data_IF_436022352723
#
_entry.id   IF_436022352723
#
_cell.length_a   1.000
_cell.length_b   1.000
_cell.length_c   1.000
_cell.angle_alpha   90.00
_cell.angle_beta   90.00
_cell.angle_gamma   90.00
#
_symmetry.space_group_name_H-M   'P 1'
#
loop_
_entity.id
_entity.type
_entity.pdbx_description
1 polymer ?
#
# COMPACT_ATOMS: atom_id res chain seq x y z
N UNK A 1 22.91 7.46 32.79
CA UNK A 1 23.97 7.74 32.97
C UNK A 1 25.14 6.75 33.05
N UNK A 2 26.05 6.16 32.55
CA UNK A 2 27.03 5.14 32.36
C UNK A 2 28.47 5.45 32.55
N UNK A 3 29.48 4.94 33.24
CA UNK A 3 30.98 5.56 33.51
C UNK A 3 31.65 4.31 33.16
N UNK A 4 32.77 4.16 32.17
CA UNK A 4 33.62 3.69 31.90
C UNK A 4 35.35 3.52 32.22
N UNK A 5 35.40 2.36 33.16
CA UNK A 5 36.45 2.45 33.87
C UNK A 5 37.42 1.03 32.79
N UNK A 6 38.52 1.84 32.74
CA UNK A 6 39.79 1.00 31.99
C UNK A 6 41.23 0.71 33.45
N UNK A 7 40.94 -0.88 33.27
CA UNK A 7 41.92 -1.29 34.52
C UNK A 7 43.30 -1.08 33.61
N UNK A 8 44.65 -1.84 34.27
CA UNK A 8 45.88 -1.16 33.92
C UNK A 8 46.40 -2.55 32.80
N UNK A 9 45.65 -3.46 33.04
CA UNK A 9 45.35 -4.94 32.14
C UNK A 9 45.27 -4.85 30.78
N UNK A 10 44.52 -3.23 30.69
CA UNK A 10 43.72 -2.87 29.21
C UNK A 10 42.35 -3.30 29.31
N UNK A 11 41.98 -4.23 29.83
CA UNK A 11 40.47 -4.86 30.23
C UNK A 11 39.81 -3.25 30.27
N UNK A 12 38.47 -3.36 29.48
CA UNK A 12 37.67 -2.16 29.45
C UNK A 12 36.46 -2.52 30.17
N UNK A 13 35.69 -1.93 31.44
CA UNK A 13 34.69 -2.50 31.53
C UNK A 13 33.70 -1.09 31.77
N UNK A 14 32.69 -1.57 30.76
CA UNK A 14 31.47 -0.67 31.09
C UNK A 14 30.37 -0.96 31.84
N UNK A 15 29.89 0.27 32.95
CA UNK A 15 28.71 0.14 33.53
C UNK A 15 27.63 0.92 33.45
N UNK A 16 26.52 0.49 32.52
CA UNK A 16 25.51 1.09 32.63
C UNK A 16 24.37 1.49 33.42
N UNK A 17 24.21 2.41 34.05
CA UNK A 17 23.01 2.45 35.23
C UNK A 17 22.31 2.91 34.46
N UNK A 18 21.49 2.37 34.07
CA UNK A 18 19.44 2.14 33.67
C UNK A 18 19.07 3.46 34.99
N UNK A 19 18.00 4.29 34.60
CA UNK A 19 17.94 5.03 35.79
C UNK A 19 16.72 4.06 36.13
N UNK A 20 16.36 3.09 36.82
CA UNK A 20 15.43 2.22 37.37
C UNK A 20 14.76 2.42 38.55
N UNK A 21 13.88 3.05 38.73
CA UNK A 21 12.94 3.56 39.40
C UNK A 21 11.92 2.53 38.73
N UNK A 22 11.93 1.13 39.04
CA UNK A 22 10.74 0.71 38.98
C UNK A 22 9.32 1.27 39.48
N UNK A 23 8.42 1.74 38.92
CA UNK A 23 6.99 2.08 39.28
C UNK A 23 5.96 0.86 40.19
N UNK A 24 6.81 -0.53 40.30
CA UNK A 24 6.23 -1.11 41.05
C UNK A 24 7.47 -1.73 41.99
N UNK A 25 6.89 -2.07 43.50
CA UNK A 25 8.22 -3.06 44.30
C UNK A 25 7.65 -4.16 44.19
N UNK A 26 8.85 -4.83 43.32
CA UNK A 26 8.86 -6.64 43.46
C UNK A 26 8.86 -7.00 42.34
N UNK A 27 8.30 -6.42 40.83
CA UNK A 27 9.04 -6.70 39.31
C UNK A 27 9.92 -5.97 39.02
N UNK A 28 10.55 -6.75 38.55
CA UNK A 28 11.85 -6.26 37.35
C UNK A 28 11.45 -6.01 36.09
N UNK A 29 10.44 -5.82 36.10
CA UNK A 29 9.82 -5.30 34.55
C UNK A 29 8.66 -3.77 34.49
N UNK A 30 9.59 -3.46 33.54
CA UNK A 30 8.74 -2.13 33.15
C UNK A 30 7.64 -2.34 32.16
N UNK A 31 7.00 -1.84 31.94
CA UNK A 31 6.14 -1.75 30.59
C UNK A 31 6.72 -0.36 29.35
N UNK A 32 7.67 -1.13 28.79
CA UNK A 32 8.28 -0.53 27.62
C UNK A 32 7.03 0.14 26.39
N UNK A 33 6.68 0.88 25.57
CA UNK A 33 6.72 0.92 24.54
C UNK A 33 7.01 0.72 23.65
N UNK A 34 6.80 0.07 22.62
CA UNK A 34 7.89 -0.95 21.77
C UNK A 34 8.38 -0.24 20.38
N UNK A 35 7.55 1.04 20.61
CA UNK A 35 8.43 2.51 19.74
C UNK A 35 9.75 2.82 20.39
N UNK A 36 9.93 2.72 21.35
CA UNK A 36 11.58 3.00 22.42
C UNK A 36 12.49 1.95 21.75
N UNK A 37 11.72 0.56 21.71
CA UNK A 37 12.42 -0.90 21.84
C UNK A 37 13.05 -0.82 19.97
N UNK A 38 12.15 -0.87 19.84
CA UNK A 38 12.25 -0.43 18.16
C UNK A 38 11.87 0.62 16.93
N UNK A 39 13.22 1.51 17.42
CA UNK A 39 13.23 2.84 16.39
C UNK A 39 12.46 2.84 15.47
N UNK A 40 12.48 4.27 14.70
CA UNK A 40 11.79 4.17 13.62
C UNK A 40 12.87 3.54 12.37
N UNK A 41 12.05 2.33 11.60
CA UNK A 41 13.12 2.14 10.84
C UNK A 41 14.14 3.34 9.51
N UNK A 42 15.09 3.15 9.45
CA UNK A 42 15.39 4.48 8.94
C UNK A 42 15.85 4.00 7.24
N UNK A 43 16.26 2.30 7.42
CA UNK A 43 16.49 1.84 5.88
C UNK A 43 15.47 1.12 5.52
N UNK A 44 14.82 1.05 4.49
CA UNK A 44 13.97 -0.06 3.41
C UNK A 44 12.84 0.60 3.46
N UNK A 45 12.09 0.47 2.06
CA UNK A 45 11.20 1.43 1.07
C UNK A 45 10.08 0.24 2.14
N UNK A 46 8.79 0.68 2.11
CA UNK A 46 7.68 0.08 2.72
C UNK A 46 7.39 -0.28 1.61
N UNK A 47 7.71 0.17 0.36
CA UNK A 47 6.89 -1.27 -1.15
C UNK A 47 7.99 -1.86 -1.25
N UNK A 48 7.28 -3.05 -1.57
CA UNK A 48 8.49 -4.00 -3.05
C UNK A 48 8.76 -3.28 -3.99
N UNK A 49 9.70 -2.89 -4.76
CA UNK A 49 9.78 -2.60 -5.99
C UNK A 49 9.12 -3.44 -7.51
N UNK A 50 7.77 -3.44 -7.27
CA UNK A 50 6.93 -4.54 -8.65
C UNK A 50 7.50 -4.31 -10.02
N UNK A 51 7.84 -5.22 -9.95
CA UNK A 51 8.35 -4.94 -11.71
C UNK A 51 7.86 -4.60 -12.61
N UNK A 52 7.67 -3.58 -13.30
CA UNK A 52 7.03 -2.79 -13.69
C UNK A 52 7.28 -2.96 -15.54
N UNK A 53 7.16 -3.52 -16.07
CA UNK A 53 7.84 -3.99 -17.55
C UNK A 53 7.39 -3.26 -18.12
N UNK A 54 8.51 -3.11 -18.87
CA UNK A 54 8.49 -1.49 -19.62
C UNK A 54 7.58 -2.17 -21.11
N UNK A 55 6.62 -1.15 -21.91
CA UNK A 55 6.04 -1.34 -22.51
C UNK A 55 7.04 -1.97 -23.81
N UNK A 56 8.15 -1.84 -23.23
CA UNK A 56 8.97 -1.64 -24.63
C UNK A 56 9.79 -3.28 -24.64
N UNK A 57 9.60 -4.18 -23.37
CA UNK A 57 9.96 -5.85 -23.23
C UNK A 57 9.17 -6.53 -23.89
N UNK A 58 7.67 -5.86 -24.29
CA UNK A 58 6.73 -6.56 -24.91
C UNK A 58 6.71 -6.98 -26.04
N UNK A 59 6.96 -8.65 -26.36
CA UNK A 59 7.37 -8.95 -27.56
C UNK A 59 6.08 -8.66 -28.56
N UNK A 60 5.88 -7.95 -29.72
CA UNK A 60 5.32 -7.90 -30.60
C UNK A 60 5.47 -8.41 -32.03
N UNK A 61 4.41 -9.60 -32.19
CA UNK A 61 4.45 -10.38 -33.26
C UNK A 61 4.06 -9.75 -34.78
N UNK A 62 4.58 -10.27 -35.96
CA UNK A 62 3.93 -9.28 -37.04
C UNK A 62 2.97 -10.30 -37.17
N UNK A 63 1.60 -8.84 -38.02
CA UNK A 63 0.22 -9.23 -38.00
C UNK A 63 -0.09 -9.83 -39.15
N UNK A 64 -0.41 -10.91 -39.12
CA UNK A 64 -1.09 -11.56 -40.84
C UNK A 64 -2.33 -10.57 -41.41
N UNK A 65 -2.17 -10.07 -42.73
CA UNK A 65 -3.39 -9.62 -43.28
C UNK A 65 -3.79 -10.56 -44.03
N UNK A 66 -4.91 -10.45 -44.00
CA UNK A 66 -6.36 -11.33 -44.84
C UNK A 66 -7.10 -9.89 -45.87
N UNK A 67 -6.64 -10.37 -47.21
CA UNK A 67 -7.12 -9.01 -48.36
C UNK A 67 -8.48 -10.20 -49.32
N UNK A 68 -8.70 -11.76 -48.62
CA UNK A 68 -10.31 -12.34 -49.65
C UNK A 68 -9.09 -13.12 -50.20
N UNK A 69 -10.28 -13.53 -51.15
CA UNK A 69 -9.64 -14.84 -52.36
C UNK A 69 -9.19 -13.78 -53.63
N UNK A 70 -8.15 -14.50 -54.01
CA UNK A 70 -7.13 -13.90 -55.42
C UNK A 70 -6.77 -12.82 -55.07
N UNK A 71 -6.23 -12.61 -54.03
CA UNK A 71 -4.77 -11.22 -53.58
C UNK A 71 -3.61 -11.82 -53.20
N UNK A 72 -3.05 -12.83 -54.14
CA UNK A 72 -1.68 -13.30 -53.76
C UNK A 72 -0.75 -12.11 -53.92
N UNK A 73 -1.03 -10.56 -54.79
CA UNK A 73 0.24 -9.89 -54.83
C UNK A 73 -0.29 -8.76 -54.11
N UNK A 74 -0.99 -9.14 -53.11
CA UNK A 74 -1.19 -8.39 -51.83
C UNK A 74 -0.21 -8.28 -50.93
N UNK A 75 0.27 -7.38 -50.04
CA UNK A 75 0.92 -7.57 -49.06
C UNK A 75 0.56 -8.43 -47.86
N UNK A 76 0.84 -9.13 -47.12
CA UNK A 76 0.36 -10.66 -46.46
C UNK A 76 0.92 -10.58 -44.85
N UNK A 77 1.51 -9.52 -44.78
CA UNK A 77 2.18 -9.01 -43.34
C UNK A 77 2.29 -7.60 -43.09
N UNK A 78 1.97 -7.29 -41.82
CA UNK A 78 1.98 -6.07 -41.45
C UNK A 78 2.91 -6.04 -40.52
N UNK A 79 3.96 -5.06 -40.32
CA UNK A 79 4.96 -5.43 -39.43
C UNK A 79 5.63 -3.72 -38.75
N UNK A 80 4.45 -2.51 -39.06
CA UNK A 80 4.35 -1.61 -38.36
C UNK A 80 4.64 -1.42 -37.05
N UNK A 81 3.81 -2.20 -36.40
CA UNK A 81 4.39 -2.32 -34.64
C UNK A 81 4.85 -3.38 -34.01
N UNK A 82 5.49 -4.41 -34.81
CA UNK A 82 6.20 -5.42 -34.58
C UNK A 82 8.02 -5.39 -33.81
N UNK A 83 7.66 -5.89 -33.11
CA UNK A 83 9.16 -6.29 -32.28
C UNK A 83 10.34 -7.15 -32.78
N UNK A 84 9.07 -8.53 -33.39
CA UNK A 84 9.87 -9.70 -33.66
C UNK A 84 10.03 -9.82 -35.72
N UNK A 85 11.16 -10.36 -35.76
CA UNK A 85 10.97 -10.55 -37.33
C UNK A 85 9.80 -11.83 -37.85
N UNK A 86 9.44 -11.67 -39.28
CA UNK A 86 8.77 -12.50 -39.14
C UNK A 86 8.78 -13.87 -39.07
N UNK A 87 10.34 -14.60 -39.25
CA UNK A 87 10.42 -15.83 -39.12
C UNK A 87 9.88 -16.10 -37.73
N UNK A 88 10.54 -15.19 -36.51
CA UNK A 88 10.10 -15.24 -35.39
C UNK A 88 8.74 -15.55 -34.66
N UNK A 89 8.08 -14.57 -35.16
CA UNK A 89 6.83 -14.33 -35.00
C UNK A 89 5.89 -15.50 -35.44
N UNK A 90 6.73 -16.36 -36.75
CA UNK A 90 5.95 -17.37 -37.23
C UNK A 90 6.20 -18.69 -36.40
N UNK A 91 7.95 -19.10 -35.15
CA UNK A 91 8.26 -19.40 -34.48
C UNK A 91 7.17 -19.44 -33.29
N UNK A 92 6.87 -18.36 -32.86
CA UNK A 92 5.73 -18.02 -31.45
C UNK A 92 4.63 -18.72 -31.94
N UNK A 93 3.85 -18.36 -32.98
CA UNK A 93 2.72 -18.91 -33.40
C UNK A 93 2.03 -20.27 -33.38
N UNK A 94 4.02 -20.78 -33.96
CA UNK A 94 3.78 -22.44 -34.16
C UNK A 94 3.70 -23.16 -32.60
N UNK A 95 4.25 -22.01 -31.86
CA UNK A 95 4.67 -22.93 -30.52
C UNK A 95 3.78 -23.03 -29.21
N UNK A 96 3.18 -21.65 -29.80
CA UNK A 96 2.42 -21.17 -28.56
C UNK A 96 0.82 -21.21 -29.01
N UNK A 97 0.25 -21.17 -30.27
CA UNK A 97 -0.41 -20.62 -31.21
C UNK A 97 -1.15 -19.23 -31.10
N UNK A 98 -2.12 -18.97 -32.22
CA UNK A 98 -2.30 -17.38 -32.35
C UNK A 98 -3.23 -17.35 -31.15
N UNK A 99 -3.53 -15.40 -31.32
CA UNK A 99 -4.19 -14.72 -30.35
C UNK A 99 -5.82 -15.50 -29.77
N UNK A 100 -6.50 -16.24 -30.66
CA UNK A 100 -7.72 -17.06 -30.82
C UNK A 100 -7.05 -18.57 -30.17
N UNK A 101 -6.25 -19.00 -29.80
CA UNK A 101 -6.02 -20.36 -29.24
C UNK A 101 -6.28 -20.85 -27.70
N UNK A 102 -6.00 -19.51 -26.82
CA UNK A 102 -7.03 -19.54 -25.68
C UNK A 102 -8.42 -19.95 -25.72
N UNK A 103 -9.17 -19.18 -26.60
CA UNK A 103 -10.92 -19.36 -26.74
C UNK A 103 -11.26 -21.17 -27.41
N UNK A 104 -10.26 -21.25 -28.23
CA UNK A 104 -10.21 -22.62 -29.02
C UNK A 104 -10.23 -23.27 -27.77
N UNK A 105 -8.91 -23.61 -27.08
CA UNK A 105 -8.66 -24.80 -25.69
C UNK A 105 -9.76 -24.57 -24.84
N UNK A 106 -10.63 -23.35 -24.35
CA UNK A 106 -11.27 -23.27 -23.45
C UNK A 106 -12.94 -23.75 -23.86
N UNK A 107 -12.78 -23.68 -24.87
CA UNK A 107 -14.13 -24.66 -26.23
C UNK A 107 -13.78 -25.78 -26.25
N UNK A 108 -12.64 -26.33 -26.39
CA UNK A 108 -12.20 -27.76 -26.30
C UNK A 108 -12.73 -28.41 -24.89
N UNK A 109 -11.69 -28.12 -23.64
CA UNK A 109 -12.51 -28.43 -22.54
C UNK A 109 -13.68 -28.55 -22.21
N UNK A 110 -14.44 -27.44 -22.48
CA UNK A 110 -15.79 -27.34 -21.96
C UNK A 110 -16.44 -28.12 -22.31
N UNK A 111 -16.49 -28.41 -24.08
CA UNK A 111 -17.10 -29.83 -24.55
C UNK A 111 -16.91 -31.03 -23.90
N UNK A 112 -15.63 -31.09 -22.57
CA UNK A 112 -15.19 -32.36 -22.60
C UNK A 112 -15.63 -32.25 -21.00
N UNK A 113 -16.23 -31.63 -20.89
CA UNK A 113 -16.09 -31.21 -18.73
C UNK A 113 -17.22 -32.34 -18.50
N UNK A 114 -18.00 -33.37 -19.30
CA UNK A 114 -18.40 -34.36 -18.71
C UNK A 114 -18.51 -35.61 -19.34
N UNK A 115 -16.93 -35.35 -19.24
CA UNK A 115 -16.76 -36.77 -19.81
C UNK A 115 -15.33 -37.22 -18.86
N UNK A 116 -15.43 -37.97 -17.57
CA UNK A 116 -14.59 -38.12 -16.88
C UNK A 116 -13.08 -38.79 -17.42
N UNK A 117 -13.76 -39.89 -18.15
CA UNK A 117 -12.51 -40.43 -19.08
C UNK A 117 -12.29 -39.93 -20.04
N UNK A 118 -12.26 -38.89 -20.62
CA UNK A 118 -11.73 -37.91 -21.67
C UNK A 118 -10.96 -37.16 -20.99
N UNK A 119 -11.33 -36.50 -19.94
CA UNK A 119 -10.46 -35.76 -19.38
C UNK A 119 -9.08 -36.37 -18.67
N UNK A 120 -9.27 -38.17 -17.87
CA UNK A 120 -8.23 -38.44 -17.15
C UNK A 120 -6.91 -38.43 -18.62
N UNK A 121 -7.69 -39.31 -19.66
CA UNK A 121 -6.94 -39.63 -20.61
C UNK A 121 -6.10 -38.61 -21.04
N UNK A 122 -6.35 -37.24 -21.53
CA UNK A 122 -5.95 -36.65 -21.67
C UNK A 122 -4.79 -35.67 -20.66
N UNK A 123 -5.10 -35.52 -19.43
CA UNK A 123 -4.23 -35.53 -18.31
C UNK A 123 -3.08 -36.39 -18.60
N UNK A 124 -3.17 -38.11 -18.29
CA UNK A 124 -2.32 -38.98 -18.74
C UNK A 124 -1.13 -38.97 -19.92
N UNK A 125 -1.87 -38.49 -21.01
CA UNK A 125 -0.96 -38.18 -22.05
C UNK A 125 -0.56 -37.00 -22.16
N UNK A 126 -0.83 -35.97 -21.74
CA UNK A 126 -0.12 -34.93 -21.64
C UNK A 126 0.52 -35.00 -20.31
N UNK A 127 0.85 -35.47 -19.26
CA UNK A 127 1.76 -36.34 -18.40
C UNK A 127 2.89 -36.59 -18.54
N UNK A 128 2.76 -37.84 -20.13
CA UNK A 128 3.63 -38.26 -20.71
C UNK A 128 4.36 -37.88 -21.47
N UNK A 129 3.99 -36.82 -22.02
CA UNK A 129 4.51 -35.60 -23.10
C UNK A 129 5.72 -35.06 -22.31
N UNK A 130 5.21 -34.63 -21.03
CA UNK A 130 5.90 -33.40 -20.27
C UNK A 130 6.29 -34.21 -19.25
N UNK A 131 6.49 -35.34 -18.86
CA UNK A 131 7.31 -35.90 -18.19
C UNK A 131 7.09 -35.68 -16.46
N UNK A 132 5.48 -35.38 -16.25
CA UNK A 132 4.19 -35.02 -15.05
C UNK A 132 4.92 -33.73 -14.84
N UNK A 133 4.87 -32.86 -15.44
CA UNK A 133 5.45 -31.47 -15.36
C UNK A 133 3.41 -30.90 -15.43
N UNK A 134 2.85 -31.68 -16.50
CA UNK A 134 1.35 -30.63 -16.15
C UNK A 134 0.82 -31.03 -15.19
N UNK A 135 0.61 -32.24 -14.81
CA UNK A 135 -0.10 -32.45 -13.44
C UNK A 135 0.61 -31.29 -12.21
N UNK A 136 2.17 -31.75 -12.17
CA UNK A 136 2.35 -30.42 -10.82
C UNK A 136 2.35 -29.26 -11.15
N UNK A 137 2.02 -28.16 -12.64
CA UNK A 137 2.12 -27.19 -12.68
C UNK A 137 0.44 -26.90 -12.79
N UNK A 138 -0.27 -27.57 -13.02
CA UNK A 138 -2.00 -28.04 -12.70
C UNK A 138 -2.03 -27.45 -11.29
N UNK A 139 -1.53 -28.46 -10.29
CA UNK A 139 -1.81 -28.18 -8.74
C UNK A 139 -1.26 -26.69 -8.25
N UNK A 140 -0.32 -26.68 -9.09
CA UNK A 140 0.27 -24.99 -8.59
C UNK A 140 -0.53 -23.71 -8.65
N UNK A 141 -0.83 -24.19 -9.94
CA UNK A 141 -2.14 -23.00 -10.60
C UNK A 141 -3.46 -23.05 -9.81
N UNK A 142 -3.74 -24.24 -9.58
CA UNK A 142 -5.21 -23.97 -8.83
C UNK A 142 -4.98 -24.15 -7.18
N UNK A 143 -3.73 -24.24 -6.65
CA UNK A 143 -3.59 -23.67 -5.52
C UNK A 143 -3.57 -22.36 -5.25
N UNK A 144 -2.62 -21.63 -6.37
CA UNK A 144 -2.71 -20.14 -6.46
C UNK A 144 -4.09 -19.36 -6.40
N UNK A 145 -4.69 -19.87 -7.16
CA UNK A 145 -6.31 -19.45 -7.76
C UNK A 145 -7.41 -19.88 -6.52
N UNK A 146 -6.84 -20.54 -5.55
CA UNK A 146 -7.73 -21.38 -4.28
C UNK A 146 -6.85 -19.26 -3.55
N UNK A 147 -5.95 -19.34 -3.37
CA UNK A 147 -5.47 -18.18 -2.56
C UNK A 147 -5.75 -17.03 -3.23
N UNK A 148 -6.06 -16.63 -4.04
CA UNK A 148 -6.64 -15.43 -4.90
C UNK A 148 -8.04 -15.25 -4.38
N UNK A 149 -8.45 -16.65 -4.56
CA UNK A 149 -10.41 -16.86 -3.95
C UNK A 149 -10.60 -16.28 -2.59
N UNK A 150 -9.37 -17.13 -1.77
CA UNK A 150 -9.55 -16.72 -0.55
C UNK A 150 -9.07 -14.93 -0.07
N UNK A 151 -7.92 -14.83 -0.50
CA UNK A 151 -7.51 -13.66 -0.84
C UNK A 151 -8.32 -12.51 -1.04
N UNK A 152 -9.53 -12.49 -2.36
CA UNK A 152 -11.05 -11.79 -2.53
C UNK A 152 -11.91 -11.80 -1.38
N UNK A 153 -11.97 -12.69 -1.36
CA UNK A 153 -13.17 -12.91 -0.05
C UNK A 153 -12.67 -11.99 1.34
N UNK A 154 -11.54 -12.60 1.52
CA UNK A 154 -10.77 -11.46 3.04
C UNK A 154 -10.91 -10.31 3.10
N UNK A 155 -10.41 -9.46 1.94
CA UNK A 155 -10.43 -8.45 1.46
C UNK A 155 -11.95 -7.75 1.11
N UNK A 156 -12.58 -8.53 0.65
CA UNK A 156 -14.53 -7.65 0.89
C UNK A 156 -14.94 -7.76 2.05
N UNK A 157 -14.98 -9.02 2.71
CA UNK A 157 -14.86 -8.93 4.29
C UNK A 157 -14.32 -7.49 4.63
N UNK A 158 -13.12 -7.45 4.80
CA UNK A 158 -12.14 -6.08 5.07
C UNK A 158 -13.52 -4.67 4.96
N UNK A 159 -13.06 -4.65 3.66
CA UNK A 159 -13.98 -3.55 3.08
C UNK A 159 -15.44 -3.28 3.53
N UNK A 160 -15.77 -4.52 3.76
CA UNK A 160 -17.74 -4.15 4.22
C UNK A 160 -17.27 -3.95 5.61
N UNK A 161 -16.11 -4.58 6.23
CA UNK A 161 -16.48 -4.12 8.27
C UNK A 161 -15.76 -2.48 8.43
N UNK A 162 -14.72 -2.38 7.20
CA UNK A 162 -14.33 -0.54 7.27
C UNK A 162 -15.58 -0.20 7.08
N UNK A 163 -16.43 -0.02 5.55
CA UNK A 163 -17.45 0.56 6.07
C UNK A 163 -18.43 0.60 6.81
N UNK A 164 -18.72 -0.56 7.87
CA UNK A 164 -19.43 -0.62 8.96
C UNK A 164 -18.62 0.53 10.32
N UNK A 165 -17.44 0.56 10.14
CA UNK A 165 -16.82 1.51 11.13
C UNK A 165 -16.84 3.28 10.63
N UNK A 166 -17.00 3.14 9.66
CA UNK A 166 -17.37 4.64 8.95
C UNK A 166 -18.08 5.21 9.44
N UNK A 167 -19.14 4.44 8.80
CA UNK A 167 -20.41 4.79 9.04
C UNK A 167 -20.88 4.96 10.63
N UNK A 168 -20.26 4.26 11.53
CA UNK A 168 -20.20 3.99 12.97
C UNK A 168 -19.61 5.40 13.38
N UNK A 169 -18.68 6.27 13.10
CA UNK A 169 -17.82 6.73 13.08
C UNK A 169 -18.42 8.88 12.82
N UNK A 170 -18.86 8.22 11.58
CA UNK A 170 -20.24 9.81 10.77
C UNK A 170 -21.17 9.42 11.83
N UNK A 171 -21.96 8.51 12.12
CA UNK A 171 -22.65 9.02 13.18
C UNK A 171 -22.49 9.21 14.71
N UNK A 172 -21.11 9.21 14.93
CA UNK A 172 -20.99 9.77 16.63
C UNK A 172 -20.59 10.48 16.29
N UNK A 173 -19.88 11.26 15.20
CA UNK A 173 -19.56 12.87 15.47
C UNK A 173 -20.55 13.58 14.77
N UNK A 174 -21.92 13.07 14.14
CA UNK A 174 -23.13 14.06 14.00
C UNK A 174 -23.76 14.01 15.30
N UNK A 175 -23.42 13.04 16.28
CA UNK A 175 -24.09 12.71 17.69
C UNK A 175 -23.59 13.58 18.71
N UNK A 176 -22.39 14.18 18.39
CA UNK A 176 -21.21 15.44 19.40
C UNK A 176 -21.79 16.23 18.35
N UNK A 177 -21.51 16.58 17.36
CA UNK A 177 -21.89 18.38 16.65
C UNK A 177 -23.10 18.56 16.91
N UNK A 178 -24.56 17.40 17.06
CA UNK A 178 -25.37 18.31 17.64
C UNK A 178 -25.42 18.59 18.72
N UNK A 179 -24.61 17.98 19.46
CA UNK A 179 -24.37 17.81 21.31
C UNK A 179 -23.94 19.36 21.50
N UNK A 180 -22.69 20.32 20.66
CA UNK A 180 -22.14 20.78 20.72
C UNK A 180 -22.50 21.99 19.85
N UNK A 181 -23.25 22.48 19.57
CA UNK A 181 -23.97 23.35 18.32
C UNK A 181 -24.15 24.44 19.24
N UNK A 182 -23.68 25.77 18.53
CA UNK A 182 -24.49 26.61 19.55
C UNK A 182 -25.80 27.57 19.44
N UNK A 183 -26.52 26.42 18.67
CA UNK A 183 -27.93 26.53 18.79
C UNK A 183 -28.42 26.97 20.68
N UNK A 184 -28.14 26.34 21.26
CA UNK A 184 -27.86 26.04 22.63
C UNK A 184 -27.53 27.77 23.34
N UNK A 185 -27.09 28.08 22.66
CA UNK A 185 -26.96 29.40 23.22
C UNK A 185 -27.49 30.77 22.64
N UNK A 186 -28.10 30.55 21.70
CA UNK A 186 -28.77 31.36 20.64
C UNK A 186 -30.50 30.94 21.23
N UNK A 187 -30.74 30.11 21.52
CA UNK A 187 -31.77 29.68 22.28
C UNK A 187 -31.59 30.36 23.98
N UNK A 188 -31.01 30.18 24.78
CA UNK A 188 -30.73 30.69 25.73
C UNK A 188 -30.67 32.35 25.62
N UNK A 189 -30.13 33.40 24.73
CA UNK A 189 -30.62 34.33 24.22
C UNK A 189 -31.83 34.55 23.98
N UNK A 190 -32.76 33.94 23.17
CA UNK A 190 -34.00 34.34 23.37
C UNK A 190 -34.95 34.22 24.46
N UNK A 191 -34.16 33.90 25.96
CA UNK A 191 -35.07 34.12 27.29
C UNK A 191 -34.83 34.99 27.68
N UNK A 192 -34.14 36.06 26.77
CA UNK A 192 -33.27 37.54 27.42
C UNK A 192 -34.84 38.58 27.12
N UNK A 193 -35.84 38.57 26.26
CA UNK A 193 -36.98 38.61 26.11
C UNK A 193 -38.42 38.61 26.80
N UNK A 194 -38.30 37.28 27.62
CA UNK A 194 -38.57 37.35 28.91
C UNK A 194 -38.49 37.74 30.27
N UNK A 195 -37.35 38.72 29.72
CA UNK A 195 -36.63 39.08 31.12
C UNK A 195 -35.66 38.69 32.38
N UNK A 196 -35.12 37.40 31.44
CA UNK A 196 -34.13 36.57 32.49
C UNK A 196 -32.65 37.02 31.96
N UNK A 197 -32.12 37.15 32.55
CA UNK A 197 -30.60 38.30 32.60
C UNK A 197 -29.62 36.90 31.53
N UNK A 198 -29.36 37.71 30.67
CA UNK A 198 -28.70 36.55 29.72
C UNK A 198 -27.17 37.43 29.58
N UNK A 199 -26.68 38.02 30.24
CA UNK A 199 -25.29 38.74 30.49
C UNK A 199 -24.11 37.57 30.49
N UNK A 200 -24.29 36.84 31.64
CA UNK A 200 -23.10 35.29 31.40
C UNK A 200 -23.07 34.69 30.49
N UNK A 201 -23.78 34.41 29.43
CA UNK A 201 -23.72 33.55 27.96
C UNK A 201 -22.88 34.79 27.13
N UNK A 202 -22.69 35.99 27.22
CA UNK A 202 -21.76 36.88 26.60
C UNK A 202 -20.64 36.80 27.20
N UNK A 203 -20.17 36.46 28.67
CA UNK A 203 -19.01 36.23 29.45
C UNK A 203 -18.74 34.55 28.96
N UNK A 204 -19.06 33.56 28.50
CA UNK A 204 -19.10 32.29 28.19
C UNK A 204 -18.41 32.27 26.78
N UNK A 205 -19.25 32.81 25.95
CA UNK A 205 -18.87 32.78 24.76
C UNK A 205 -17.57 33.07 23.98
N UNK A 206 -17.09 34.41 25.12
CA UNK A 206 -15.81 35.30 25.05
C UNK A 206 -14.92 34.17 25.82
N UNK A 207 -15.05 33.70 26.47
CA UNK A 207 -14.09 32.70 27.65
C UNK A 207 -14.17 30.90 26.56
N UNK A 208 -13.99 31.16 25.62
CA UNK A 208 -13.16 30.06 24.49
C UNK A 208 -11.91 30.05 25.22
N UNK A 209 -11.69 28.61 25.73
CA UNK A 209 -11.11 28.15 26.76
C UNK A 209 -9.66 29.09 26.22
N UNK A 210 -9.14 29.88 27.15
CA UNK A 210 -7.62 30.55 26.45
C UNK A 210 -6.95 29.62 26.39
N UNK A 211 -6.77 28.55 26.87
CA UNK A 211 -5.73 27.75 26.86
C UNK A 211 -5.68 26.87 25.47
N UNK A 212 -6.82 26.86 25.40
CA UNK A 212 -6.70 25.91 24.07
C UNK A 212 -6.55 26.83 22.75
N UNK A 213 -7.25 28.08 22.98
CA UNK A 213 -6.92 29.25 21.69
C UNK A 213 -5.49 29.41 21.12
N UNK A 214 -4.97 29.46 22.61
CA UNK A 214 -3.29 29.76 23.01
C UNK A 214 -2.60 29.02 21.77
N UNK A 215 -2.98 27.16 22.46
CA UNK A 215 -2.68 25.57 22.00
C UNK A 215 -2.75 26.23 20.52
N UNK A 216 -3.64 26.16 19.86
CA UNK A 216 -4.32 26.28 18.17
C UNK A 216 -3.28 27.08 17.66
N UNK A 217 -3.29 28.65 18.46
CA UNK A 217 -2.40 29.28 17.55
C UNK A 217 -0.76 29.31 17.42
N UNK A 218 -0.28 28.56 18.59
CA UNK A 218 1.17 27.61 18.72
C UNK A 218 1.03 26.88 17.82
N UNK A 219 0.25 25.98 17.80
CA UNK A 219 -0.01 24.94 16.88
C UNK A 219 0.17 25.45 15.25
N UNK A 220 -1.18 26.64 14.40
CA UNK A 220 -0.44 27.25 13.65
C UNK A 220 0.13 27.84 13.18
N UNK A 221 1.27 28.58 13.92
CA UNK A 221 2.28 28.92 13.93
C UNK A 221 3.27 27.78 13.64
N UNK A 222 3.28 26.80 14.02
CA UNK A 222 4.63 25.94 14.11
C UNK A 222 4.25 24.73 12.55
N UNK A 223 2.50 24.96 11.90
CA UNK A 223 2.76 24.18 10.64
C UNK A 223 3.22 25.44 9.92
N UNK A 224 2.90 26.61 9.69
CA UNK A 224 3.24 28.07 8.79
C UNK A 224 4.80 27.46 8.91
N UNK A 225 5.80 27.54 9.84
CA UNK A 225 7.22 27.21 10.20
C UNK A 225 7.80 26.20 9.56
N UNK A 226 6.71 24.99 9.92
CA UNK A 226 6.98 23.12 8.85
C UNK A 226 7.09 23.73 7.28
N UNK A 227 5.59 24.05 7.41
CA UNK A 227 5.80 24.51 5.43
C UNK A 227 6.71 25.58 5.17
N UNK A 228 7.01 26.56 5.55
CA UNK A 228 8.62 27.20 5.01
C UNK A 228 9.25 26.56 5.19
N UNK A 229 9.92 25.34 5.95
CA UNK A 229 11.55 24.50 6.03
C UNK A 229 11.04 23.63 5.04
N UNK A 230 9.72 23.13 4.78
CA UNK A 230 9.58 21.73 4.03
C UNK A 230 9.86 22.63 2.43
N UNK A 231 9.10 24.11 2.18
CA UNK A 231 9.39 24.70 1.01
C UNK A 231 10.90 24.93 0.54
N UNK A 232 11.37 25.57 1.51
CA UNK A 232 12.91 25.57 1.07
C UNK A 232 13.71 24.77 1.22
N UNK A 233 13.53 23.49 1.41
CA UNK A 233 14.40 22.22 1.17
C UNK A 233 13.75 21.80 -0.40
N UNK A 234 12.37 21.83 -0.57
CA UNK A 234 12.18 21.39 -1.92
C UNK A 234 12.50 22.56 -2.83
N UNK A 235 13.40 23.88 -2.27
CA UNK A 235 13.37 25.27 -3.44
C UNK A 235 15.21 24.44 -4.13
N UNK A 236 16.12 24.45 -2.84
CA UNK A 236 17.01 23.82 -3.11
C UNK A 236 17.44 22.67 -4.51
N UNK A 237 17.89 22.46 -5.40
CA UNK A 237 18.31 22.03 -6.78
C UNK A 237 19.24 20.70 -5.20
N UNK A 238 18.90 19.65 -5.78
CA UNK A 238 19.70 18.28 -4.89
C UNK A 238 20.86 18.53 -4.99
N UNK A 239 21.37 18.53 -4.16
CA UNK A 239 22.66 18.69 -4.09
C UNK A 239 23.70 17.36 -4.30
N UNK A 240 24.70 17.42 -5.49
CA UNK A 240 25.22 16.47 -5.64
C UNK A 240 26.23 15.80 -3.84
N UNK A 241 25.87 14.50 -3.50
CA UNK A 241 26.42 14.04 -2.28
C UNK A 241 27.99 14.61 -1.80
N UNK A 242 28.70 15.06 -2.75
CA UNK A 242 29.90 15.20 -2.78
C UNK A 242 30.10 16.64 -1.42
N UNK A 243 29.26 17.24 -1.27
CA UNK A 243 29.14 18.77 -0.89
C UNK A 243 29.15 18.42 0.79
N UNK A 244 28.27 17.37 1.54
CA UNK A 244 28.78 16.57 2.79
C UNK A 244 29.54 16.88 3.59
N UNK A 245 30.62 16.37 2.72
CA UNK A 245 31.75 15.59 3.33
C UNK A 245 32.86 16.63 4.20
N UNK A 246 32.51 17.88 3.27
CA UNK A 246 33.63 19.47 3.56
C UNK A 246 33.01 19.66 5.16
N UNK A 247 31.87 19.72 5.69
CA UNK A 247 31.34 20.41 6.94
C UNK A 247 31.38 19.37 8.64
N UNK A 248 32.15 18.41 8.37
CA UNK A 248 32.76 17.70 9.20
C UNK A 248 33.85 17.33 10.05
N UNK A 249 34.64 18.15 9.27
CA UNK A 249 36.56 18.44 9.82
C UNK A 249 36.37 20.08 10.52
N UNK A 250 36.38 20.18 11.26
CA UNK A 250 36.34 21.11 11.80
C UNK A 250 35.72 21.23 13.71
#
# INVERSE_FOLDING_TARGET
>A
MGFLRQRPDGSTSLAILTPCSGVLPGTQEQPVVMNVLAGKLTQGTTQLHGSKEEKKNIQRTVKPLYYGAFSSFAPSLDSTFSNLTPTESELVRNTYGDETAIQYAESMIEFAKGCDYAMYMVDELLDTVTKGEHKRTVNVVEERKRVEEEEARIRREQEEFQEQLDMEWENATKAEASSASNDNFDSLRSLSELGIDTSFVEEFKDTGNPVVTVKLEETANLITDLQKAQNDRLRLPSQPISSLCSRAIR
#
